data_IF_060379388156
#
_entry.id   IF_060379388156
#
_cell.length_a   1.000
_cell.length_b   1.000
_cell.length_c   1.000
_cell.angle_alpha   90.00
_cell.angle_beta   90.00
_cell.angle_gamma   90.00
#
_symmetry.space_group_name_H-M   'P 1'
#
loop_
_entity.id
_entity.type
_entity.pdbx_description
1 polymer ?
#
# COMPACT_ATOMS: atom_id res chain seq x y z
N UNK A 1 6.51 4.94 -16.17
CA UNK A 1 5.38 4.66 -16.28
C UNK A 1 4.75 4.49 -14.75
N UNK A 2 3.41 5.12 -14.31
CA UNK A 2 3.00 4.48 -12.64
C UNK A 2 1.92 4.19 -13.24
N UNK A 3 1.87 2.80 -12.01
CA UNK A 3 0.17 2.55 -11.90
C UNK A 3 -0.39 2.62 -9.99
N UNK A 4 -1.78 3.12 -10.30
CA UNK A 4 -2.12 3.32 -9.54
C UNK A 4 -3.47 2.13 -8.61
N UNK A 5 -3.24 1.84 -7.45
CA UNK A 5 -4.14 0.56 -7.18
C UNK A 5 -4.80 0.97 -5.33
N UNK A 6 -6.71 0.90 -6.28
CA UNK A 6 -7.31 1.27 -5.38
C UNK A 6 -7.78 0.33 -4.25
N UNK A 7 -8.34 0.68 -2.84
CA UNK A 7 -8.76 -0.45 -2.09
C UNK A 7 -8.68 0.19 -0.82
N UNK A 8 -10.08 -0.54 -0.21
CA UNK A 8 -10.70 -0.44 0.87
C UNK A 8 -10.01 -1.78 1.44
N UNK A 9 -9.74 -1.51 2.85
CA UNK A 9 -9.38 -2.66 3.86
C UNK A 9 -9.86 -2.81 5.12
N UNK A 10 -10.73 -4.34 5.62
CA UNK A 10 -11.28 -4.19 6.68
C UNK A 10 -10.32 -4.33 8.21
N UNK A 11 -9.50 -4.97 7.82
CA UNK A 11 -8.18 -5.39 8.52
C UNK A 11 -6.51 -5.58 8.33
N UNK A 12 -5.91 -5.93 9.25
CA UNK A 12 -4.39 -6.43 9.32
C UNK A 12 -4.13 -7.26 8.24
N UNK A 13 -4.78 -7.92 8.01
CA UNK A 13 -4.91 -9.44 7.03
C UNK A 13 -4.90 -9.32 6.00
N UNK A 14 -6.00 -8.14 5.47
CA UNK A 14 -6.24 -7.54 4.48
C UNK A 14 -5.36 -6.56 3.86
N UNK A 15 -4.90 -6.14 4.79
CA UNK A 15 -3.34 -5.25 4.41
C UNK A 15 -2.28 -5.48 3.96
N UNK A 16 -2.20 -7.25 4.44
CA UNK A 16 -0.40 -7.47 4.20
C UNK A 16 -1.12 -8.50 2.55
N UNK A 17 -2.43 -8.65 2.67
CA UNK A 17 -2.46 -8.90 0.97
C UNK A 17 -2.76 -7.78 0.18
N UNK A 18 -2.74 -6.76 0.04
CA UNK A 18 -2.67 -5.79 -0.71
C UNK A 18 -1.29 -5.29 -0.81
N UNK A 19 -0.60 -5.75 -0.05
CA UNK A 19 0.89 -5.10 0.01
C UNK A 19 1.66 -6.38 -1.13
N UNK A 20 1.11 -7.52 -1.06
CA UNK A 20 1.59 -8.67 -1.64
C UNK A 20 1.04 -8.75 -3.20
N UNK A 21 0.43 -8.44 -3.26
CA UNK A 21 -0.63 -7.53 -4.59
C UNK A 21 -0.41 -6.91 -5.37
N UNK A 22 -0.19 -5.52 -4.95
CA UNK A 22 0.47 -4.48 -5.48
C UNK A 22 1.85 -4.81 -5.89
N UNK A 23 3.14 -5.59 -5.33
CA UNK A 23 4.24 -6.12 -5.46
C UNK A 23 4.20 -6.64 -6.82
N UNK A 24 3.46 -7.88 -7.00
CA UNK A 24 2.94 -8.38 -8.06
C UNK A 24 2.58 -7.70 -9.29
N UNK A 25 1.84 -6.60 -9.29
CA UNK A 25 1.79 -5.86 -9.98
C UNK A 25 2.70 -4.93 -10.77
N UNK A 26 3.32 -4.46 -9.76
CA UNK A 26 4.88 -3.47 -10.27
C UNK A 26 5.35 -4.61 -10.73
N UNK A 27 6.07 -6.11 -10.33
CA UNK A 27 6.47 -6.72 -11.20
C UNK A 27 5.96 -7.43 -12.73
N UNK A 28 4.77 -7.44 -12.86
CA UNK A 28 3.68 -7.29 -13.75
C UNK A 28 4.28 -6.45 -14.99
N UNK A 29 4.27 -5.02 -14.48
CA UNK A 29 4.49 -3.63 -15.06
C UNK A 29 5.92 -3.62 -15.64
N UNK A 30 6.66 -5.01 -14.81
CA UNK A 30 8.07 -4.63 -15.25
C UNK A 30 8.99 -2.81 -14.33
N UNK A 31 8.46 -2.70 -13.76
CA UNK A 31 8.42 -1.36 -12.66
C UNK A 31 9.15 -2.11 -10.95
N UNK A 32 10.47 -1.12 -10.78
CA UNK A 32 10.89 -1.48 -9.02
C UNK A 32 10.14 -1.35 -7.90
N UNK A 33 9.55 -0.14 -7.93
CA UNK A 33 8.66 0.16 -7.16
C UNK A 33 6.90 0.98 -7.76
N UNK A 34 5.93 0.92 -6.70
CA UNK A 34 4.79 1.41 -6.97
C UNK A 34 3.71 1.69 -5.63
N UNK A 35 3.33 2.59 -5.92
CA UNK A 35 2.69 3.30 -4.60
C UNK A 35 1.17 2.64 -4.97
N UNK A 36 0.84 2.08 -3.20
CA UNK A 36 -0.62 1.34 -2.69
C UNK A 36 -1.22 2.75 -2.18
N UNK A 37 -2.52 3.22 -2.69
CA UNK A 37 -2.59 4.48 -2.14
C UNK A 37 -4.32 4.33 -1.76
N UNK A 38 -4.34 4.02 -0.24
CA UNK A 38 -5.58 3.78 0.44
C UNK A 38 -6.50 4.59 1.48
N UNK A 39 -7.70 4.85 0.83
CA UNK A 39 -8.37 5.77 0.95
C UNK A 39 -8.80 5.36 2.89
N UNK A 40 -8.70 5.80 3.37
CA UNK A 40 -9.68 5.63 4.77
C UNK A 40 -10.28 6.96 5.36
N UNK A 41 -11.14 6.77 6.72
CA UNK A 41 -12.08 7.72 7.48
C UNK A 41 -11.02 8.13 8.30
N UNK A 42 -10.39 7.79 9.14
CA UNK A 42 -9.51 7.97 9.70
C UNK A 42 -8.27 7.70 10.12
N UNK A 43 -7.46 7.96 10.69
CA UNK A 43 -6.08 7.75 11.62
C UNK A 43 -5.64 7.96 12.21
N UNK A 44 -5.23 7.29 13.08
CA UNK A 44 -3.96 8.34 14.05
C UNK A 44 -2.66 8.48 14.10
N UNK A 45 -1.94 9.33 14.14
CA UNK A 45 -0.43 8.90 13.97
C UNK A 45 0.43 7.97 13.96
N UNK A 46 0.01 6.90 15.37
CA UNK A 46 0.53 5.90 15.55
C UNK A 46 0.69 5.02 14.49
N UNK A 47 -0.71 5.04 13.99
CA UNK A 47 -0.67 3.63 12.83
C UNK A 47 -0.60 4.49 11.36
N UNK A 48 -0.26 5.76 11.20
CA UNK A 48 0.06 6.24 10.32
C UNK A 48 1.53 6.14 9.66
N UNK A 49 2.71 6.15 11.43
CA UNK A 49 3.42 5.67 11.41
C UNK A 49 3.83 4.47 10.97
N UNK A 50 3.40 3.46 11.59
CA UNK A 50 3.42 2.18 11.54
C UNK A 50 2.65 1.12 10.24
N UNK A 51 1.77 1.63 9.10
CA UNK A 51 1.65 1.06 8.26
C UNK A 51 2.00 2.09 6.52
N UNK A 52 2.39 3.13 7.18
CA UNK A 52 2.82 4.08 5.58
C UNK A 52 4.59 3.72 5.63
N UNK A 53 5.08 2.63 6.12
CA UNK A 53 6.42 2.03 5.65
C UNK A 53 6.81 1.31 4.71
N UNK A 54 7.76 1.59 3.90
CA UNK A 54 7.97 0.64 2.94
C UNK A 54 7.95 -0.85 3.09
N UNK A 55 7.75 -1.48 1.79
CA UNK A 55 7.86 -2.84 1.92
C UNK A 55 8.31 -3.63 0.63
N UNK A 56 9.70 -4.05 0.97
CA UNK A 56 10.21 -4.95 -0.68
C UNK A 56 9.25 -6.26 -0.37
N UNK A 57 9.28 -6.49 -1.68
CA UNK A 57 8.21 -8.11 -2.00
C UNK A 57 9.93 -8.63 -1.96
N UNK A 58 10.31 -9.76 -1.48
CA UNK A 58 11.53 -10.75 -1.24
C UNK A 58 11.37 -11.42 -3.00
N UNK A 59 10.25 -12.36 -3.38
CA UNK A 59 9.96 -12.85 -4.30
C UNK A 59 10.20 -12.18 -5.55
N UNK A 60 9.27 -10.77 -5.84
CA UNK A 60 9.33 -9.63 -7.13
C UNK A 60 10.43 -8.84 -6.63
N UNK A 61 10.99 -8.58 -5.57
CA UNK A 61 12.39 -7.67 -5.37
C UNK A 61 11.56 -5.81 -5.96
N UNK A 62 9.99 -5.63 -5.84
CA UNK A 62 9.45 -4.47 -5.97
C UNK A 62 9.29 -4.10 -4.87
N UNK A 63 9.83 -2.23 -4.42
CA UNK A 63 8.96 -2.04 -3.32
C UNK A 63 7.83 -1.39 -3.22
N UNK A 64 6.74 -1.39 -2.86
CA UNK A 64 5.27 -0.75 -2.17
C UNK A 64 5.76 0.23 -1.30
N UNK A 65 5.47 1.36 -1.84
CA UNK A 65 4.79 2.49 -1.21
C UNK A 65 3.65 2.69 -0.51
N UNK A 66 3.24 2.16 0.68
CA UNK A 66 2.06 2.50 1.06
C UNK A 66 1.52 3.86 1.66
N UNK A 67 0.43 4.25 1.00
CA UNK A 67 -0.45 5.54 1.58
C UNK A 67 -1.60 5.52 1.81
N UNK A 68 -1.26 6.24 3.08
CA UNK A 68 -3.10 6.38 3.42
C UNK A 68 -3.46 7.71 3.34
N UNK A 69 -4.87 7.97 2.58
CA UNK A 69 -5.17 9.08 2.41
C UNK A 69 -6.32 9.28 3.61
N UNK A 70 -6.38 10.21 4.10
CA UNK A 70 -7.47 10.32 4.59
C UNK A 70 -8.75 11.03 4.58
N UNK A 71 -10.37 10.31 4.69
CA UNK A 71 -11.05 11.43 3.24
C UNK A 71 -11.89 11.96 4.73
N UNK A 72 -12.07 11.32 5.84
CA UNK A 72 -13.26 11.91 6.87
C UNK A 72 -12.32 13.16 7.72
N UNK A 73 -13.33 14.31 8.07
CA UNK A 73 -13.15 15.30 8.73
C UNK A 73 -12.51 14.76 9.86
N UNK A 74 -11.24 15.08 10.82
CA UNK A 74 -10.51 15.11 11.76
C UNK A 74 -11.47 15.83 12.90
#
# INVERSE_FOLDING_TARGET
LFGLELKSFANQRAYRKALAQAAKYGQQLGVTSIWLVLFIETIDEKNRQQFEKDYTDNETGVTVHPQFVQIGNA
#
